data_IF_023085185776
#
_entry.id   IF_023085185776
#
_cell.length_a   1.000
_cell.length_b   1.000
_cell.length_c   1.000
_cell.angle_alpha   90.00
_cell.angle_beta   90.00
_cell.angle_gamma   90.00
#
_symmetry.space_group_name_H-M   'P 1'
#
loop_
_entity.id
_entity.type
_entity.pdbx_description
1 polymer ?
#
# COMPACT_ATOMS: atom_id res chain seq x y z
N UNK A 1 -9.17 -33.12 -12.73
CA UNK A 1 -7.85 -32.80 -12.77
C UNK A 1 -7.93 -32.02 -14.51
N UNK A 2 -8.96 -32.38 -15.39
CA UNK A 2 -9.33 -31.94 -16.35
C UNK A 2 -9.33 -29.98 -15.76
N UNK A 3 -9.50 -29.68 -15.27
CA UNK A 3 -10.27 -28.31 -14.60
C UNK A 3 -8.99 -27.21 -14.18
N UNK A 4 -7.47 -28.02 -14.24
CA UNK A 4 -6.25 -27.52 -13.68
C UNK A 4 -5.94 -27.29 -15.62
N UNK A 5 -6.29 -27.16 -16.57
CA UNK A 5 -5.19 -27.53 -17.63
C UNK A 5 -5.06 -26.70 -18.41
N UNK A 6 -6.06 -24.74 -17.86
CA UNK A 6 -5.97 -24.37 -18.36
C UNK A 6 -5.64 -22.65 -17.03
N UNK A 7 -5.67 -23.34 -15.92
CA UNK A 7 -5.31 -22.54 -14.60
C UNK A 7 -3.57 -21.92 -14.35
N UNK A 8 -3.54 -21.48 -14.22
CA UNK A 8 -2.23 -20.31 -13.68
C UNK A 8 -1.80 -20.26 -12.09
N UNK A 9 -3.22 -20.36 -11.32
CA UNK A 9 -2.80 -20.58 -10.14
C UNK A 9 -3.69 -21.08 -9.90
N UNK A 10 -3.54 -22.16 -8.58
CA UNK A 10 -5.10 -23.38 -7.47
C UNK A 10 -4.91 -23.06 -6.09
N UNK A 11 -5.99 -23.33 -5.65
CA UNK A 11 -5.83 -23.39 -3.97
C UNK A 11 -7.13 -24.03 -3.46
N UNK A 12 -6.01 -24.89 -2.96
CA UNK A 12 -7.10 -26.64 -2.38
C UNK A 12 -7.24 -25.86 -0.71
N UNK A 13 -8.49 -25.73 -0.25
CA UNK A 13 -8.76 -25.08 0.76
C UNK A 13 -10.77 -25.80 0.85
N UNK A 14 -10.38 -27.01 1.10
CA UNK A 14 -11.70 -27.82 1.66
C UNK A 14 -11.43 -28.53 2.76
N UNK A 15 -12.15 -29.30 3.36
CA UNK A 15 -11.77 -29.90 4.84
C UNK A 15 -11.00 -31.11 4.99
N UNK A 16 -11.15 -31.54 3.61
CA UNK A 16 -10.85 -32.54 3.02
C UNK A 16 -9.01 -32.95 2.79
N UNK A 17 -8.02 -33.24 3.50
CA UNK A 17 -6.72 -33.22 3.65
C UNK A 17 -6.69 -34.17 1.99
N UNK A 18 -7.29 -35.39 2.02
CA UNK A 18 -6.35 -36.05 1.23
C UNK A 18 -6.97 -35.68 -0.29
N UNK A 19 -7.91 -34.88 -0.66
CA UNK A 19 -8.57 -34.02 -1.58
C UNK A 19 -7.66 -32.81 -1.81
N UNK A 20 -6.75 -32.30 -0.71
CA UNK A 20 -6.42 -30.88 -0.94
C UNK A 20 -4.72 -31.51 -1.10
N UNK A 21 -4.44 -32.59 -1.18
CA UNK A 21 -3.07 -33.05 -1.62
C UNK A 21 -3.19 -33.85 -2.76
N UNK A 22 -4.08 -34.30 -3.64
CA UNK A 22 -4.42 -34.62 -4.64
C UNK A 22 -3.82 -32.98 -5.33
N UNK A 23 -5.36 -31.96 -4.74
CA UNK A 23 -4.93 -31.11 -5.87
C UNK A 23 -3.64 -30.10 -6.07
N UNK A 24 -2.63 -30.31 -4.83
CA UNK A 24 -1.27 -30.17 -4.65
C UNK A 24 -0.39 -30.73 -6.08
N UNK A 25 -0.47 -31.96 -5.90
CA UNK A 25 0.00 -32.60 -6.91
C UNK A 25 -0.15 -32.77 -7.93
N UNK A 26 -1.57 -32.46 -8.70
CA UNK A 26 -2.01 -32.38 -9.69
C UNK A 26 -1.65 -30.87 -10.46
N UNK A 27 -1.38 -30.01 -9.72
CA UNK A 27 -1.40 -28.94 -9.74
C UNK A 27 0.25 -28.97 -10.06
N UNK A 28 1.10 -29.36 -9.10
CA UNK A 28 2.70 -29.49 -9.51
C UNK A 28 3.10 -30.10 -10.62
N UNK A 29 2.33 -31.62 -10.52
CA UNK A 29 2.37 -32.32 -12.19
C UNK A 29 2.71 -31.09 -13.23
N UNK A 30 2.00 -29.88 -13.29
CA UNK A 30 1.46 -28.72 -14.21
C UNK A 30 2.08 -27.99 -14.21
N UNK A 31 3.12 -27.72 -13.20
CA UNK A 31 3.73 -26.36 -12.71
C UNK A 31 2.87 -25.20 -12.42
N UNK A 32 2.04 -25.52 -12.03
CA UNK A 32 0.76 -24.49 -11.70
C UNK A 32 1.32 -24.30 -9.82
N UNK A 33 1.24 -23.19 -9.66
CA UNK A 33 1.50 -23.14 -8.21
C UNK A 33 0.44 -22.94 -7.68
N UNK A 34 0.36 -23.77 -6.45
CA UNK A 34 -0.72 -24.16 -5.88
C UNK A 34 -0.59 -23.79 -4.41
N UNK A 35 -1.44 -23.23 -3.65
CA UNK A 35 -1.73 -23.09 -1.89
C UNK A 35 -2.40 -24.39 -1.67
N UNK A 36 -2.29 -24.76 -0.48
CA UNK A 36 -2.79 -25.33 0.19
C UNK A 36 -2.56 -24.79 1.90
N UNK A 37 -4.35 -24.88 2.00
CA UNK A 37 -4.84 -23.86 3.26
C UNK A 37 -4.33 -24.64 4.54
N UNK A 38 -3.74 -24.23 5.61
CA UNK A 38 -3.41 -24.84 6.59
C UNK A 38 -2.31 -25.53 6.71
N UNK A 39 -2.06 -26.04 5.10
CA UNK A 39 -0.25 -27.19 4.80
C UNK A 39 0.39 -26.22 4.24
N UNK A 40 0.96 -24.94 4.82
CA UNK A 40 1.85 -24.03 4.03
C UNK A 40 2.95 -25.30 3.31
N UNK A 41 3.58 -26.29 4.03
CA UNK A 41 4.97 -27.17 3.57
C UNK A 41 4.60 -28.11 2.44
N UNK A 42 3.07 -28.36 2.67
CA UNK A 42 2.36 -29.17 1.28
C UNK A 42 2.13 -27.83 -0.19
N UNK A 43 2.48 -26.71 0.07
CA UNK A 43 2.23 -25.78 -1.28
C UNK A 43 3.40 -25.05 -1.80
N UNK A 44 2.96 -24.98 -2.79
CA UNK A 44 4.38 -24.32 -3.68
C UNK A 44 4.17 -22.76 -4.08
N UNK A 45 3.13 -22.07 -3.26
CA UNK A 45 3.34 -20.85 -2.54
C UNK A 45 2.49 -20.56 -1.36
N UNK A 46 2.32 -19.29 -0.44
CA UNK A 46 2.19 -19.38 0.86
C UNK A 46 1.75 -17.70 0.53
N UNK A 47 0.19 -17.72 0.53
CA UNK A 47 -0.80 -16.39 1.04
C UNK A 47 -0.19 -15.60 1.91
N UNK A 48 0.23 -14.45 1.22
CA UNK A 48 0.50 -13.30 2.17
C UNK A 48 -0.72 -12.48 3.02
N UNK A 49 0.06 -11.95 4.18
CA UNK A 49 -0.60 -10.98 4.52
C UNK A 49 -0.72 -9.38 3.85
N UNK A 50 -1.73 -9.02 3.08
CA UNK A 50 -1.84 -8.37 1.61
C UNK A 50 -2.28 -6.73 2.58
N UNK A 51 -1.17 -5.72 2.09
CA UNK A 51 -2.21 -4.11 2.36
C UNK A 51 -2.21 -3.12 1.14
N UNK A 52 -3.33 -3.39 0.84
CA UNK A 52 -3.55 -2.65 -0.75
C UNK A 52 -4.28 -1.54 -0.67
N UNK A 53 -3.12 -0.59 -1.29
CA UNK A 53 -3.18 0.58 -1.72
C UNK A 53 -2.79 0.86 -3.65
N UNK A 54 -3.35 -0.13 -3.97
CA UNK A 54 -3.05 0.07 -5.75
C UNK A 54 -3.20 1.10 -6.19
N UNK A 55 -1.61 1.56 -7.12
CA UNK A 55 -0.92 -0.03 -7.37
C UNK A 55 0.01 0.28 -6.31
N UNK A 56 -0.10 0.73 -5.57
CA UNK A 56 0.95 0.46 -3.99
C UNK A 56 0.36 -0.48 -3.85
N UNK A 57 1.10 -1.54 -2.96
CA UNK A 57 0.62 -2.81 -2.60
C UNK A 57 1.97 -3.35 -1.46
N UNK A 58 1.60 -3.70 -0.58
CA UNK A 58 2.54 -4.37 0.61
C UNK A 58 1.99 -5.57 1.22
N UNK A 59 3.13 -6.97 0.89
CA UNK A 59 2.71 -8.05 1.10
C UNK A 59 3.97 -8.26 2.35
N UNK A 60 3.40 -9.07 3.57
CA UNK A 60 4.15 -9.57 4.48
C UNK A 60 3.60 -11.25 5.03
N UNK A 61 4.76 -11.47 4.81
CA UNK A 61 5.33 -13.31 5.26
C UNK A 61 5.83 -13.65 5.87
N UNK A 62 5.80 -14.65 6.50
CA UNK A 62 6.87 -14.97 7.46
C UNK A 62 6.69 -16.45 6.78
N UNK A 63 6.77 -17.03 5.97
CA UNK A 63 6.44 -18.34 5.41
C UNK A 63 6.04 -19.05 5.98
N UNK A 64 4.27 -19.07 6.72
CA UNK A 64 4.13 -19.58 6.95
C UNK A 64 4.82 -20.12 9.00
N UNK A 65 5.43 -19.65 9.31
CA UNK A 65 6.22 -19.68 10.70
C UNK A 65 5.41 -19.40 11.58
N UNK A 66 4.82 -18.00 11.42
CA UNK A 66 4.08 -17.05 12.28
C UNK A 66 2.95 -16.09 11.97
N UNK A 67 2.05 -16.91 11.86
CA UNK A 67 1.13 -15.89 10.91
C UNK A 67 0.29 -15.19 12.13
N UNK A 68 0.54 -15.09 13.00
CA UNK A 68 0.33 -13.72 13.91
C UNK A 68 1.09 -12.81 14.13
N UNK A 69 2.21 -13.02 13.54
CA UNK A 69 3.10 -11.77 13.57
C UNK A 69 2.96 -11.59 12.57
N UNK A 70 2.76 -11.85 11.02
CA UNK A 70 2.41 -11.49 9.65
C UNK A 70 1.12 -10.90 9.88
N UNK A 71 -0.16 -11.10 10.77
CA UNK A 71 -1.09 -10.17 11.06
C UNK A 71 -0.57 -8.77 12.01
N UNK A 72 0.02 -8.85 12.98
CA UNK A 72 0.30 -7.58 13.58
C UNK A 72 1.28 -6.66 12.35
N UNK A 73 1.90 -7.10 11.88
CA UNK A 73 2.56 -6.18 11.37
C UNK A 73 1.93 -5.71 10.07
N UNK A 74 1.09 -6.85 9.60
CA UNK A 74 -0.38 -5.64 8.40
C UNK A 74 -1.09 -4.43 9.41
N UNK A 75 -1.64 -4.94 10.15
CA UNK A 75 -2.27 -3.88 11.06
C UNK A 75 -2.02 -2.67 11.27
N UNK A 76 -0.37 -2.97 11.47
CA UNK A 76 0.42 -1.59 11.83
C UNK A 76 0.98 -1.04 10.66
N UNK A 77 0.59 -1.53 9.26
CA UNK A 77 1.34 -0.91 8.53
C UNK A 77 -0.16 -0.34 7.72
N UNK A 78 -1.28 -0.99 7.87
CA UNK A 78 -2.72 -0.37 7.79
C UNK A 78 -2.54 0.98 8.06
N UNK A 79 -2.43 1.14 9.58
CA UNK A 79 -2.30 2.46 10.33
C UNK A 79 -1.63 3.58 9.61
N UNK A 80 -0.45 2.76 8.92
CA UNK A 80 0.69 4.10 8.62
C UNK A 80 0.21 4.25 7.41
N UNK A 81 -0.50 3.61 6.72
CA UNK A 81 -0.40 4.22 4.90
C UNK A 81 -1.54 4.70 4.62
N UNK A 82 -1.75 5.64 4.24
CA UNK A 82 -2.87 6.21 4.03
C UNK A 82 -3.93 6.16 3.36
N UNK A 83 -5.14 6.07 2.90
CA UNK A 83 -5.78 5.33 2.21
C UNK A 83 -5.99 5.94 1.22
N UNK A 84 -5.88 6.72 0.70
CA UNK A 84 -5.86 7.47 -0.85
C UNK A 84 -4.64 7.63 -1.74
N UNK A 85 -3.39 7.04 -1.01
CA UNK A 85 -2.13 6.72 -1.53
C UNK A 85 -1.86 6.06 -2.42
N UNK A 86 -2.45 5.29 -3.17
CA UNK A 86 -2.78 4.73 -4.25
C UNK A 86 -2.84 6.05 -5.85
N UNK A 87 -3.91 6.89 -4.94
CA UNK A 87 -4.49 7.34 -6.05
C UNK A 87 -3.34 8.31 -6.40
N UNK A 88 -2.68 9.32 -5.44
CA UNK A 88 -1.50 9.96 -5.12
C UNK A 88 -0.31 8.63 -6.18
N UNK A 89 0.24 7.79 -5.91
CA UNK A 89 0.95 7.18 -6.79
C UNK A 89 0.61 7.16 -8.13
N UNK A 90 -0.93 6.77 -8.30
CA UNK A 90 -1.10 7.04 -9.71
C UNK A 90 -1.08 8.06 -10.81
N UNK A 91 -1.33 8.93 -9.57
CA UNK A 91 -1.33 10.59 -10.47
C UNK A 91 0.71 11.06 -10.40
N UNK A 92 1.07 10.71 -9.65
CA UNK A 92 2.79 11.00 -9.67
C UNK A 92 3.20 10.53 -11.20
N UNK A 93 3.05 9.13 -11.45
CA UNK A 93 3.05 8.86 -12.85
C UNK A 93 2.99 9.58 -13.70
N UNK A 94 2.10 10.14 -14.12
CA UNK A 94 1.51 11.32 -15.05
C UNK A 94 2.62 12.89 -14.97
N UNK A 95 3.08 12.92 -13.73
CA UNK A 95 3.86 14.29 -13.29
C UNK A 95 5.19 13.86 -13.67
N UNK A 96 5.91 12.71 -13.66
CA UNK A 96 7.17 12.17 -14.30
C UNK A 96 7.64 13.27 -15.66
N UNK A 97 7.36 13.49 -16.54
CA UNK A 97 7.81 14.37 -17.29
C UNK A 97 7.61 15.86 -16.79
N UNK A 98 7.12 16.52 -16.40
CA UNK A 98 6.99 17.81 -15.99
C UNK A 98 8.03 17.73 -14.89
N UNK A 99 8.25 16.92 -14.17
CA UNK A 99 9.17 17.02 -13.02
C UNK A 99 10.41 16.58 -13.55
N UNK A 100 10.70 16.22 -14.49
CA UNK A 100 11.88 15.98 -14.58
C UNK A 100 11.99 17.22 -15.87
N UNK A 101 11.51 17.86 -16.41
CA UNK A 101 11.72 19.31 -16.93
C UNK A 101 12.09 20.54 -16.31
N UNK A 102 10.99 20.47 -14.82
CA UNK A 102 11.34 22.10 -13.71
C UNK A 102 12.49 21.72 -13.13
N UNK A 103 13.20 20.62 -12.54
CA UNK A 103 13.75 19.95 -11.40
C UNK A 103 15.03 19.56 -12.07
N UNK A 104 16.27 20.29 -12.31
CA UNK A 104 17.56 19.17 -12.98
C UNK A 104 18.14 18.35 -12.67
N UNK A 105 18.63 18.55 -11.03
CA UNK A 105 19.16 17.40 -10.47
C UNK A 105 18.16 16.09 -9.68
N UNK A 106 19.10 15.22 -9.42
CA UNK A 106 18.21 14.37 -8.71
C UNK A 106 17.64 14.99 -7.46
N UNK A 107 18.42 15.21 -7.03
CA UNK A 107 18.02 15.68 -5.55
C UNK A 107 17.59 16.30 -5.14
N UNK A 108 16.92 17.62 -6.17
CA UNK A 108 15.53 18.21 -6.14
C UNK A 108 14.33 17.59 -6.73
N UNK A 109 14.17 16.64 -6.99
CA UNK A 109 13.09 15.42 -8.00
C UNK A 109 12.62 14.70 -6.83
N UNK A 110 14.18 14.17 -5.73
CA UNK A 110 13.40 13.12 -4.96
C UNK A 110 12.87 14.45 -3.80
N UNK A 111 13.52 15.12 -3.20
CA UNK A 111 12.84 16.23 -2.36
C UNK A 111 11.20 16.79 -2.88
N UNK A 112 11.00 17.12 -3.54
CA UNK A 112 9.74 17.09 -4.74
C UNK A 112 8.83 15.89 -4.22
N UNK A 113 9.20 14.64 -4.96
CA UNK A 113 8.88 13.94 -4.73
C UNK A 113 7.80 13.42 -3.12
N UNK A 114 8.88 13.56 -2.57
CA UNK A 114 9.18 13.48 -0.71
C UNK A 114 8.03 14.59 -0.53
N UNK A 115 7.62 15.51 -1.16
CA UNK A 115 6.55 16.93 -0.45
C UNK A 115 5.48 16.04 -1.16
N UNK A 116 5.41 15.71 -2.55
CA UNK A 116 4.10 15.57 -3.06
C UNK A 116 3.66 14.45 -2.06
N UNK A 117 3.99 13.11 -1.73
CA UNK A 117 3.60 11.68 -1.14
C UNK A 117 3.14 11.92 0.29
N UNK A 118 3.39 13.22 0.81
CA UNK A 118 3.17 13.29 2.17
C UNK A 118 1.73 14.59 2.05
N UNK A 119 1.29 15.55 0.79
CA UNK A 119 0.56 16.22 0.67
C UNK A 119 -0.96 16.09 0.89
N UNK A 120 -1.59 15.74 2.18
CA UNK A 120 -2.74 15.53 2.21
C UNK A 120 -4.07 15.75 1.51
N UNK A 121 -3.86 17.16 1.22
CA UNK A 121 -4.68 18.09 0.21
C UNK A 121 -4.49 17.65 -1.01
N UNK A 122 -3.33 17.68 -1.77
CA UNK A 122 -3.47 17.02 -2.84
C UNK A 122 -4.02 15.27 -2.86
N UNK A 123 -3.91 14.11 -1.66
CA UNK A 123 -4.28 13.23 -1.60
C UNK A 123 -6.00 13.42 -1.82
N UNK A 124 -6.16 14.38 -0.48
CA UNK A 124 -8.13 14.61 -0.64
C UNK A 124 -8.89 14.75 -1.88
N UNK A 125 -7.95 15.77 -2.39
CA UNK A 125 -8.42 16.50 -3.97
C UNK A 125 -8.43 15.13 -5.17
N UNK A 126 -7.70 14.51 -5.08
CA UNK A 126 -7.53 12.86 -5.91
C UNK A 126 -9.24 12.72 -5.31
N UNK A 127 -9.31 12.33 -4.15
CA UNK A 127 -10.24 11.17 -3.42
C UNK A 127 -11.66 11.65 -4.56
N UNK A 128 -11.39 13.05 -3.67
CA UNK A 128 -12.91 13.89 -4.39
C UNK A 128 -12.94 14.11 -5.78
N UNK A 129 -12.24 14.13 -6.80
CA UNK A 129 -12.15 13.91 -7.88
C UNK A 129 -12.47 15.80 -8.63
N UNK A 130 -11.79 16.57 -7.48
CA UNK A 130 -11.80 17.86 -7.96
C UNK A 130 -10.41 18.24 -8.25
N UNK A 131 -10.97 18.72 -9.93
CA UNK A 131 -9.98 18.91 -11.33
C UNK A 131 -9.35 20.25 -10.62
N UNK A 132 -10.08 21.52 -10.42
CA UNK A 132 -9.78 22.49 -9.77
C UNK A 132 -8.56 22.42 -8.71
N UNK A 133 -9.06 21.72 -7.67
CA UNK A 133 -7.89 21.66 -6.62
C UNK A 133 -7.10 20.88 -7.08
N UNK A 134 -6.81 19.62 -7.51
CA UNK A 134 -5.85 19.00 -7.99
C UNK A 134 -4.83 19.54 -8.96
N UNK A 135 -5.41 20.86 -9.69
CA UNK A 135 -4.95 21.59 -10.35
C UNK A 135 -4.32 22.94 -9.81
N UNK A 136 -4.50 23.19 -9.19
CA UNK A 136 -3.93 24.38 -8.19
C UNK A 136 -3.11 24.29 -7.50
N UNK A 137 -3.12 22.65 -6.56
CA UNK A 137 -2.08 22.09 -5.05
C UNK A 137 -1.24 21.97 -6.42
N UNK A 138 -0.98 20.77 -7.32
CA UNK A 138 0.06 20.99 -7.79
C UNK A 138 0.91 21.73 -8.60
N UNK A 139 0.13 23.14 -9.26
CA UNK A 139 0.92 24.12 -9.47
C UNK A 139 1.69 24.37 -8.79
N UNK A 140 0.87 24.74 -7.61
CA UNK A 140 1.50 24.84 -6.36
C UNK A 140 2.94 24.34 -6.15
N UNK A 141 2.75 22.77 -5.53
CA UNK A 141 3.76 22.06 -5.58
C UNK A 141 4.83 22.29 -6.59
N UNK A 142 4.91 22.48 -7.39
CA UNK A 142 5.82 22.56 -8.54
C UNK A 142 7.14 23.61 -8.65
N UNK A 143 6.06 25.35 -8.16
CA UNK A 143 6.22 26.69 -8.44
C UNK A 143 7.14 26.96 -6.56
N UNK A 144 6.58 26.06 -6.01
CA UNK A 144 7.17 26.78 -4.46
C UNK A 144 8.52 26.13 -3.88
N UNK A 145 9.61 27.08 -3.33
CA UNK A 145 10.73 26.54 -3.15
C UNK A 145 10.64 25.06 -2.23
N UNK A 146 11.18 24.37 -2.37
CA UNK A 146 11.72 22.84 -2.15
C UNK A 146 11.69 22.61 -0.86
N UNK A 147 12.15 23.60 0.16
CA UNK A 147 12.34 24.12 1.50
C UNK A 147 11.18 24.94 2.09
N UNK A 148 10.33 24.42 1.62
CA UNK A 148 8.88 25.12 2.20
C UNK A 148 7.61 23.91 2.21
N UNK A 149 7.90 24.07 3.69
CA UNK A 149 6.19 22.70 3.47
C UNK A 149 5.26 23.28 4.63
N UNK A 150 5.15 24.57 4.44
CA UNK A 150 4.15 25.30 5.47
C UNK A 150 2.62 25.00 5.14
N UNK A 151 1.98 23.70 6.25
CA UNK A 151 0.57 23.47 7.03
C UNK A 151 0.37 23.59 8.01
N UNK A 152 -0.67 23.78 8.68
CA UNK A 152 -1.57 23.71 9.93
C UNK A 152 -2.91 22.37 9.74
N UNK A 153 -2.06 21.67 10.65
CA UNK A 153 -3.63 20.96 10.57
C UNK A 153 -3.98 20.42 11.83
N UNK A 154 -5.11 20.62 12.85
CA UNK A 154 -5.77 20.46 13.50
C UNK A 154 -5.82 19.27 14.22
N UNK A 155 -5.14 17.88 14.81
CA UNK A 155 -5.36 16.83 15.41
C UNK A 155 -5.87 16.86 16.52
N UNK A 156 -7.14 15.94 16.95
CA UNK A 156 -8.09 16.04 17.86
C UNK A 156 -7.34 14.97 18.88
N UNK A 157 -6.42 14.74 20.05
CA UNK A 157 -5.92 13.91 20.36
C UNK A 157 -6.97 12.89 21.30
N UNK A 158 -8.15 12.93 21.50
CA UNK A 158 -9.23 11.83 22.18
C UNK A 158 -8.96 12.72 23.60
N UNK A 159 -9.70 11.80 23.99
CA UNK A 159 -10.28 12.30 25.24
C UNK A 159 -9.10 11.81 26.96
N UNK A 160 -8.11 10.86 25.93
CA UNK A 160 -6.99 10.99 26.84
C UNK A 160 -6.13 9.29 26.29
N UNK A 161 -6.58 8.60 25.79
CA UNK A 161 -6.31 6.96 25.89
C UNK A 161 -5.59 6.93 24.08
N UNK A 162 -4.60 7.03 24.11
CA UNK A 162 -3.98 6.87 22.70
C UNK A 162 -4.52 5.90 22.04
N UNK A 163 -5.00 5.14 21.76
CA UNK A 163 -5.89 3.98 21.46
C UNK A 163 -6.80 4.70 20.54
N UNK A 164 -7.25 5.93 20.42
CA UNK A 164 -8.72 6.76 20.38
C UNK A 164 -8.39 7.77 19.62
N UNK A 165 -6.99 7.97 19.82
CA UNK A 165 -6.32 8.68 18.08
C UNK A 165 -7.19 7.77 17.11
N UNK A 166 -7.58 9.09 16.01
CA UNK A 166 -7.88 8.52 14.65
C UNK A 166 -6.52 8.62 13.83
N UNK A 167 -7.20 7.22 12.90
CA UNK A 167 -6.10 6.98 12.01
C UNK A 167 -4.92 8.43 11.29
N UNK A 168 -5.82 8.67 10.99
CA UNK A 168 -5.48 10.15 10.22
C UNK A 168 -4.46 11.32 10.69
N UNK A 169 -5.07 11.09 12.39
CA UNK A 169 -4.45 11.88 13.14
C UNK A 169 -2.77 11.24 13.81
N UNK A 170 -2.76 10.72 13.53
CA UNK A 170 -1.67 9.52 14.01
C UNK A 170 -0.34 9.95 12.93
N UNK A 171 -1.28 9.75 11.82
CA UNK A 171 -0.31 9.76 10.49
C UNK A 171 0.55 11.44 10.21
N UNK A 172 -0.44 12.44 10.76
CA UNK A 172 -0.51 13.60 10.76
C UNK A 172 0.87 14.25 11.76
N UNK A 173 0.81 13.34 12.71
CA UNK A 173 1.91 13.46 13.89
C UNK A 173 3.17 12.93 13.72
N UNK A 174 3.18 12.12 12.91
CA UNK A 174 4.35 10.87 12.52
C UNK A 174 4.96 12.31 11.30
N UNK A 175 4.24 12.71 10.58
CA UNK A 175 4.75 13.99 9.48
C UNK A 175 5.00 15.02 9.56
N UNK A 176 4.81 15.71 11.04
CA UNK A 176 4.91 17.21 11.44
C UNK A 176 6.36 17.28 12.17
N UNK A 177 6.39 18.50 11.02
CA UNK A 177 7.94 19.22 11.77
C UNK A 177 8.14 19.53 13.15
N UNK A 178 6.89 20.28 13.50
CA UNK A 178 6.64 20.74 14.57
C UNK A 178 5.26 20.53 14.91
N UNK A 179 4.66 20.07 16.56
CA UNK A 179 3.63 19.63 17.39
C UNK A 179 3.21 21.14 18.59
#
# INVERSE_FOLDING_TARGET
>A
ESLLDTCWLAIAATDDDALNQRVSEAAEARRIFCNVVDAPKAASFIMPSIIDRSPLMVAVSSGGTSPVLARLLREKLESLLPLHLGQVAKYAGQLRGRVKQQFATMGERRRFWEKLFVNDRLAQSLANNDQKAITETTEQLINEPLDHRGEVVLVGAGPGDAGLLTLKGLQQIQQADVV
#
